data_IF_948878562294
#
_entry.id   IF_948878562294
#
_cell.length_a   1.000
_cell.length_b   1.000
_cell.length_c   1.000
_cell.angle_alpha   90.00
_cell.angle_beta   90.00
_cell.angle_gamma   90.00
#
_symmetry.space_group_name_H-M   'P 1'
#
loop_
_entity.id
_entity.type
_entity.pdbx_description
1 polymer ?
#
# COMPACT_ATOMS: atom_id res chain seq x y z
N UNK A 1 16.53 -6.21 14.36
CA UNK A 1 16.25 -5.00 14.21
C UNK A 1 15.20 -4.24 14.16
N UNK A 2 15.88 -3.17 14.87
CA UNK A 2 15.09 -1.84 15.17
C UNK A 2 14.49 -1.05 13.95
N UNK A 3 13.10 -1.15 13.86
CA UNK A 3 12.56 -0.55 12.45
C UNK A 3 12.31 0.57 13.34
N UNK A 4 12.93 1.54 12.40
CA UNK A 4 12.49 3.08 12.73
C UNK A 4 11.07 3.74 12.14
N UNK A 5 10.41 3.51 13.71
CA UNK A 5 8.69 3.78 13.57
C UNK A 5 8.70 5.22 12.70
N UNK A 6 9.43 6.38 12.61
CA UNK A 6 9.17 7.89 12.24
C UNK A 6 9.52 7.22 10.61
N UNK A 7 10.16 6.02 9.91
CA UNK A 7 9.99 6.01 8.48
C UNK A 7 8.97 5.05 8.33
N UNK A 8 8.74 4.17 9.02
CA UNK A 8 6.89 3.89 8.83
C UNK A 8 6.30 4.43 8.58
N UNK A 9 6.06 5.50 9.57
CA UNK A 9 5.14 6.42 9.60
C UNK A 9 4.40 7.21 8.71
N UNK A 10 5.94 8.01 7.98
CA UNK A 10 5.97 8.50 6.58
C UNK A 10 5.50 8.18 5.32
N UNK A 11 6.14 6.62 5.56
CA UNK A 11 5.91 5.71 4.11
C UNK A 11 4.13 5.34 4.12
N UNK A 12 3.84 4.70 5.54
CA UNK A 12 2.26 4.57 5.27
C UNK A 12 1.29 5.98 5.21
N UNK A 13 1.60 7.63 5.53
CA UNK A 13 0.77 8.68 5.40
C UNK A 13 1.06 8.65 3.84
N UNK A 14 2.21 8.47 3.11
CA UNK A 14 2.17 9.02 1.09
C UNK A 14 1.48 7.27 0.69
N UNK A 15 1.67 5.96 1.41
CA UNK A 15 0.65 4.94 1.03
C UNK A 15 -0.93 5.51 0.77
N UNK A 16 -1.35 5.43 2.25
CA UNK A 16 -2.54 6.28 1.93
C UNK A 16 -3.00 6.98 1.20
N UNK A 17 -2.17 8.36 0.84
CA UNK A 17 -2.35 9.06 -0.74
C UNK A 17 -2.58 8.30 -1.81
N UNK A 18 -1.71 7.14 -2.02
CA UNK A 18 -2.15 6.18 -3.00
C UNK A 18 -3.09 5.51 -2.84
N UNK A 19 -3.70 5.03 -2.08
CA UNK A 19 -4.92 4.46 -1.50
C UNK A 19 -5.88 5.43 -2.38
N UNK A 20 -5.90 6.51 -1.76
CA UNK A 20 -7.17 7.81 -2.12
C UNK A 20 -6.86 8.23 -3.03
N UNK A 21 -5.97 8.34 -4.25
CA UNK A 21 -5.65 8.30 -5.42
C UNK A 21 -6.58 7.53 -6.31
N UNK A 22 -6.40 6.17 -5.58
CA UNK A 22 -7.07 5.28 -6.76
C UNK A 22 -8.72 4.93 -6.52
N UNK A 23 -9.26 5.24 -5.12
CA UNK A 23 -10.19 4.59 -4.51
C UNK A 23 -11.04 5.52 -3.38
N UNK A 24 -10.92 6.67 -3.68
CA UNK A 24 -11.06 7.93 -2.40
C UNK A 24 -13.10 7.38 -2.67
N UNK A 25 -13.43 7.79 -3.50
CA UNK A 25 -14.90 7.91 -3.12
C UNK A 25 -15.16 6.41 -2.80
N UNK A 26 -14.96 5.28 -2.96
CA UNK A 26 -14.83 4.05 -2.26
C UNK A 26 -14.74 3.74 -0.88
N UNK A 27 -13.55 4.46 -0.47
CA UNK A 27 -13.34 4.87 0.88
C UNK A 27 -14.21 5.32 1.96
N UNK A 28 -14.51 6.27 1.17
CA UNK A 28 -15.65 7.41 2.16
C UNK A 28 -16.78 6.48 1.86
N UNK A 29 -17.57 5.96 0.85
CA UNK A 29 -18.81 5.37 0.64
C UNK A 29 -18.83 4.22 1.97
N UNK A 30 -17.48 3.51 1.90
CA UNK A 30 -17.89 2.54 2.99
C UNK A 30 -17.52 2.86 4.05
N UNK A 31 -17.29 3.79 4.53
CA UNK A 31 -16.23 4.05 5.71
C UNK A 31 -15.15 3.41 6.26
N UNK A 32 -14.49 2.87 5.16
CA UNK A 32 -13.06 1.77 4.91
C UNK A 32 -12.07 2.48 6.03
N UNK A 33 -11.61 2.13 7.01
CA UNK A 33 -10.38 2.15 7.75
C UNK A 33 -9.12 1.27 7.10
N UNK A 34 -8.68 2.88 6.82
CA UNK A 34 -6.95 2.41 6.14
C UNK A 34 -6.09 1.70 6.87
N UNK A 35 -5.18 1.18 6.13
CA UNK A 35 -4.14 0.07 6.53
C UNK A 35 -3.24 0.87 7.97
N UNK A 36 -2.75 0.24 8.56
CA UNK A 36 -1.35 0.71 10.16
C UNK A 36 -0.48 -0.53 9.87
N UNK A 37 0.45 0.26 9.07
CA UNK A 37 1.70 -0.60 8.64
C UNK A 37 2.83 -1.15 9.69
N UNK A 38 2.91 -0.22 11.02
CA UNK A 38 2.91 -0.48 12.30
C UNK A 38 2.36 -1.98 12.74
N UNK A 39 1.09 -1.95 13.08
CA UNK A 39 0.68 -3.23 13.62
C UNK A 39 0.82 -4.50 12.47
N UNK A 40 0.81 -4.45 11.24
CA UNK A 40 1.64 -5.20 10.36
C UNK A 40 2.85 -5.60 10.59
N UNK A 41 3.99 -4.68 10.81
CA UNK A 41 4.98 -4.94 10.94
C UNK A 41 5.34 -5.96 11.99
N UNK A 42 4.80 -5.14 13.51
CA UNK A 42 4.48 -5.93 14.70
C UNK A 42 4.47 -7.15 14.72
N UNK A 43 3.38 -7.54 13.76
CA UNK A 43 2.86 -8.96 14.10
C UNK A 43 3.90 -9.77 12.73
N UNK A 44 4.36 -9.51 11.42
CA UNK A 44 5.22 -10.68 10.25
C UNK A 44 6.63 -9.73 9.87
N UNK A 45 6.94 -8.65 10.90
CA UNK A 45 7.89 -7.80 10.54
C UNK A 45 7.76 -7.65 9.63
N UNK A 46 9.39 -6.84 9.04
CA UNK A 46 9.41 -6.09 7.62
C UNK A 46 9.44 -7.22 6.36
N UNK A 47 8.96 -8.74 6.55
CA UNK A 47 9.33 -9.40 5.44
C UNK A 47 8.01 -9.90 5.23
N UNK A 48 6.60 -9.37 5.58
CA UNK A 48 5.51 -10.04 5.85
C UNK A 48 5.17 -9.09 4.51
N UNK A 49 3.63 -10.28 3.74
CA UNK A 49 3.15 -9.28 2.78
C UNK A 49 1.75 -9.26 3.16
N UNK A 50 0.97 -8.72 2.91
CA UNK A 50 -0.17 -8.05 3.41
C UNK A 50 -1.27 -7.47 2.27
N UNK A 51 -2.38 -7.55 2.85
CA UNK A 51 -3.53 -7.69 1.64
C UNK A 51 -3.73 -6.53 2.48
N UNK A 52 -5.01 -5.29 1.65
CA UNK A 52 -6.37 -4.49 2.30
C UNK A 52 -7.01 -4.54 1.12
N UNK A 53 -8.13 -5.35 1.51
CA UNK A 53 -8.93 -5.17 0.40
C UNK A 53 -9.99 -4.17 0.82
N UNK A 54 -10.77 -3.45 -0.83
CA UNK A 54 -11.67 -2.47 -0.40
C UNK A 54 -12.61 -2.88 -1.22
N UNK A 55 -14.12 -2.38 -0.49
CA UNK A 55 -15.10 -2.97 -0.77
C UNK A 55 -15.88 -1.87 -1.94
N UNK A 56 -16.28 -2.42 -2.96
CA UNK A 56 -17.11 -2.00 -4.11
C UNK A 56 -15.64 -1.95 -5.77
N UNK A 57 -14.47 -2.07 -5.15
CA UNK A 57 -13.47 -2.44 -5.89
C UNK A 57 -13.36 -3.47 -6.16
N UNK A 58 -13.79 -4.83 -6.27
CA UNK A 58 -13.63 -6.08 -6.42
C UNK A 58 -12.45 -6.30 -6.84
N UNK A 59 -11.35 -6.00 -5.39
CA UNK A 59 -10.46 -6.26 -5.25
C UNK A 59 -9.67 -5.25 -4.22
N UNK A 60 -8.38 -5.20 -4.02
CA UNK A 60 -7.51 -4.60 -3.02
C UNK A 60 -6.23 -4.25 -3.45
N UNK A 61 -5.60 -4.06 -2.43
CA UNK A 61 -4.10 -3.46 -2.34
C UNK A 61 -3.28 -4.92 -1.36
N UNK A 62 -2.34 -5.41 -2.84
CA UNK A 62 -0.91 -6.27 -1.75
C UNK A 62 0.01 -5.32 -1.83
N UNK A 63 0.76 -5.29 -0.89
CA UNK A 63 2.04 -4.91 -0.17
C UNK A 63 3.04 -5.45 0.63
N UNK A 64 4.06 -5.24 0.31
CA UNK A 64 5.16 -5.71 1.49
C UNK A 64 6.28 -4.48 1.79
N UNK A 65 7.40 -4.40 2.30
CA UNK A 65 8.43 -4.30 2.42
C UNK A 65 9.66 -4.80 1.69
N UNK A 66 10.25 -3.61 1.03
CA UNK A 66 11.35 -3.86 0.57
C UNK A 66 12.82 -3.39 1.13
N UNK A 67 14.23 -3.88 0.86
CA UNK A 67 15.30 -3.29 1.59
C UNK A 67 15.28 -3.24 3.15
N UNK A 68 15.97 -2.29 3.53
CA UNK A 68 16.26 -2.05 4.88
C UNK A 68 16.63 -0.77 5.64
N UNK A 69 16.70 0.06 6.38
CA UNK A 69 17.08 1.11 7.37
C UNK A 69 16.74 2.46 6.10
N UNK A 70 17.71 3.15 5.43
CA UNK A 70 17.17 4.22 4.64
C UNK A 70 16.55 3.80 3.69
N UNK A 71 17.20 2.76 3.22
CA UNK A 71 16.21 2.39 1.50
C UNK A 71 15.03 1.32 1.97
N UNK A 72 14.22 1.47 2.76
CA UNK A 72 13.30 0.84 3.26
C UNK A 72 12.24 2.08 2.00
N UNK A 73 11.38 0.49 1.26
CA UNK A 73 10.60 0.90 0.63
C UNK A 73 9.25 0.22 0.27
N UNK A 74 8.60 0.33 0.62
CA UNK A 74 6.84 -0.40 0.76
C UNK A 74 6.45 -0.37 -1.13
N UNK A 75 6.46 -1.72 -1.21
CA UNK A 75 6.20 -2.00 -2.93
C UNK A 75 4.65 -2.17 -2.21
N UNK A 76 3.93 -1.72 -3.34
CA UNK A 76 1.98 -1.75 -2.93
C UNK A 76 1.43 -1.89 -4.72
N UNK A 77 0.91 -3.17 -4.88
CA UNK A 77 0.32 -3.39 -6.05
C UNK A 77 -1.63 -3.63 -5.87
N UNK A 78 -1.95 -2.60 -6.62
CA UNK A 78 -3.74 -2.79 -6.82
C UNK A 78 -4.03 -3.36 -8.46
N UNK A 79 -5.07 -4.21 -7.32
CA UNK A 79 -5.89 -4.80 -8.73
C UNK A 79 -7.41 -4.75 -8.51
N UNK A 80 -7.80 -4.48 -10.03
CA UNK A 80 -9.57 -4.34 -10.03
C UNK A 80 -9.66 -5.47 -10.77
N UNK A 81 -10.30 -6.51 -10.00
CA UNK A 81 -10.53 -7.51 -11.75
C UNK A 81 -11.71 -7.31 -12.91
N UNK A 82 -12.15 -5.70 -12.39
CA UNK A 82 -13.83 -5.96 -13.43
C UNK A 82 -13.18 -4.65 -14.69
N UNK A 83 -14.02 -5.28 -15.79
CA UNK A 83 -13.89 -4.78 -17.04
C UNK A 83 -12.15 -4.83 -17.63
N UNK A 84 -11.45 -5.24 -17.63
CA UNK A 84 -10.56 -5.69 -17.96
C UNK A 84 -9.14 -5.67 -17.31
N UNK A 85 -9.23 -5.19 -16.29
CA UNK A 85 -8.20 -5.15 -15.39
C UNK A 85 -7.59 -3.58 -15.23
N UNK A 86 -7.53 -3.40 -13.73
CA UNK A 86 -6.55 -2.07 -13.81
C UNK A 86 -5.58 -1.90 -12.96
N UNK A 87 -4.47 -2.99 -13.16
CA UNK A 87 -3.37 -3.21 -11.84
C UNK A 87 -2.26 -2.14 -12.25
N UNK A 88 -2.19 -1.45 -10.87
CA UNK A 88 -1.10 -0.57 -10.63
C UNK A 88 0.05 -0.87 -9.20
N UNK A 89 1.50 -0.70 -10.11
CA UNK A 89 2.22 -1.19 -8.84
C UNK A 89 3.07 0.67 -8.77
N UNK A 90 3.09 1.05 -7.32
CA UNK A 90 3.49 1.82 -6.75
C UNK A 90 4.61 1.52 -5.64
N UNK A 91 6.02 1.90 -6.03
CA UNK A 91 7.34 2.52 -4.88
C UNK A 91 6.88 3.16 -4.19
N UNK A 92 7.38 3.65 -2.99
CA UNK A 92 6.86 4.41 -1.57
C UNK A 92 8.25 4.09 -0.89
N UNK A 93 8.50 5.13 -0.50
CA UNK A 93 10.03 5.58 0.49
C UNK A 93 9.32 6.69 0.63
N UNK A 94 10.17 6.86 2.03
CA UNK A 94 10.60 8.14 2.69
C UNK A 94 10.55 9.58 2.30
N UNK A 95 10.94 9.53 0.67
CA UNK A 95 11.18 10.75 0.00
C UNK A 95 9.74 10.92 -0.98
N UNK A 96 9.14 10.17 -1.02
CA UNK A 96 7.74 9.87 -1.81
C UNK A 96 7.33 8.44 -2.57
N UNK A 97 6.56 8.85 -3.95
CA UNK A 97 6.17 7.22 -4.32
C UNK A 97 6.26 7.48 -5.72
N UNK A 98 6.60 6.86 -6.53
CA UNK A 98 6.19 6.51 -7.92
C UNK A 98 5.57 5.31 -8.46
N UNK A 99 4.68 5.56 -9.10
CA UNK A 99 3.86 4.29 -10.50
C UNK A 99 5.10 3.81 -10.78
N UNK A 100 4.92 2.45 -11.45
CA UNK A 100 6.03 2.02 -11.84
C UNK A 100 5.97 0.73 -13.11
N UNK A 101 4.59 0.82 -12.28
CA UNK A 101 3.82 -0.07 -13.57
C UNK A 101 2.67 -0.24 -13.75
N UNK A 102 1.96 -0.66 -14.80
CA UNK A 102 0.56 -0.07 -14.86
C UNK A 102 -0.56 -1.11 -16.39
N UNK A 103 -1.67 -1.29 -15.98
CA UNK A 103 -1.97 -2.01 -16.82
C UNK A 103 -2.28 -3.32 -16.99
N UNK A 104 -1.63 -3.94 -16.20
CA UNK A 104 -1.45 -5.15 -15.87
C UNK A 104 -3.07 -6.12 -15.20
N UNK A 105 -3.36 -7.62 -15.48
CA UNK A 105 -4.31 -7.98 -14.82
C UNK A 105 -4.47 -9.41 -14.02
#
# INVERSE_FOLDING_TARGET
MEVDTEVIEKIQSLFHEVIKSRVASLIEKHNVSLPILLNDVEKDGLKGSWWFPVPGFYGGFSYSFKGEGKDLMLVAESWCRVAGGSGQRHEITVDGYKLVDEEFV
#
